data_IF_411708243434
#
_entry.id   IF_411708243434
#
_cell.length_a   1.000
_cell.length_b   1.000
_cell.length_c   1.000
_cell.angle_alpha   90.00
_cell.angle_beta   90.00
_cell.angle_gamma   90.00
#
_symmetry.space_group_name_H-M   'P 1'
#
loop_
_entity.id
_entity.type
_entity.pdbx_description
1 polymer ?
#
# COMPACT_ATOMS: atom_id res chain seq x y z
N UNK A 1 18.16 -24.78 -0.11
CA UNK A 1 17.71 -23.50 0.75
C UNK A 1 18.87 -22.56 0.05
N UNK A 2 18.16 -21.75 -0.97
CA UNK A 2 19.60 -20.03 -1.39
C UNK A 2 19.19 -19.14 -0.29
N UNK A 3 18.99 -19.55 1.34
CA UNK A 3 18.91 -17.96 1.97
C UNK A 3 18.12 -16.93 1.32
N UNK A 4 17.20 -16.84 1.16
CA UNK A 4 16.47 -15.71 0.20
C UNK A 4 15.25 -15.82 1.30
N UNK A 5 14.59 -14.66 1.55
CA UNK A 5 13.55 -14.74 2.54
C UNK A 5 12.32 -14.14 1.56
N UNK A 6 11.52 -14.56 1.84
CA UNK A 6 10.54 -13.73 1.23
C UNK A 6 9.08 -13.19 2.23
N UNK A 7 9.03 -11.71 2.00
CA UNK A 7 7.95 -11.43 3.03
C UNK A 7 6.46 -11.48 2.63
N UNK A 8 5.51 -11.81 3.14
CA UNK A 8 4.37 -12.29 3.71
C UNK A 8 3.62 -11.32 4.12
N UNK A 9 2.56 -10.68 3.49
CA UNK A 9 1.74 -9.49 3.54
C UNK A 9 0.20 -10.54 4.44
N UNK A 10 -0.13 -10.72 5.27
CA UNK A 10 -1.19 -11.59 5.79
C UNK A 10 -2.54 -10.80 5.72
N UNK A 11 -1.98 -9.94 5.69
CA UNK A 11 -3.61 -8.80 5.41
C UNK A 11 -3.49 -7.75 7.01
N UNK A 12 -4.52 -7.16 7.23
CA UNK A 12 -4.71 -5.90 8.04
C UNK A 12 -5.53 -6.16 9.03
N UNK A 13 -5.25 -5.72 10.11
CA UNK A 13 -6.00 -5.52 11.84
C UNK A 13 -6.56 -4.37 12.10
N UNK A 14 -7.52 -4.42 12.35
CA UNK A 14 -8.45 -3.02 12.78
C UNK A 14 -7.53 -2.59 13.96
N UNK A 15 -7.70 -1.49 14.24
CA UNK A 15 -7.12 -1.39 15.37
C UNK A 15 -7.91 -0.91 16.53
N UNK A 16 -8.02 -1.80 17.46
CA UNK A 16 -9.03 -1.31 18.71
C UNK A 16 -8.27 -0.23 19.93
N UNK A 17 -9.10 1.21 19.47
CA UNK A 17 -8.96 2.51 20.16
C UNK A 17 -7.69 2.93 19.43
N UNK A 18 -7.30 3.52 20.49
CA UNK A 18 -5.89 4.02 19.88
C UNK A 18 -4.54 3.77 19.63
N UNK A 19 -4.11 4.13 18.46
CA UNK A 19 -2.75 3.91 17.73
C UNK A 19 -1.34 3.61 18.12
N UNK A 20 -1.25 4.31 19.46
CA UNK A 20 -0.25 4.11 20.66
C UNK A 20 -0.56 2.72 20.71
N UNK A 21 -1.05 1.58 20.11
CA UNK A 21 -1.29 0.09 20.85
C UNK A 21 -1.12 -0.56 19.48
N UNK A 22 -0.31 -1.15 19.41
CA UNK A 22 -0.38 -1.88 18.34
C UNK A 22 -1.36 -3.42 18.50
N UNK A 23 -1.90 -3.96 17.86
CA UNK A 23 -2.68 -5.24 18.02
C UNK A 23 -1.80 -6.12 18.13
N UNK A 24 -2.42 -7.27 18.97
CA UNK A 24 -1.50 -8.51 18.41
C UNK A 24 -1.20 -9.23 17.32
N UNK A 25 -0.42 -9.05 16.81
CA UNK A 25 0.57 -9.92 15.76
C UNK A 25 0.68 -11.13 15.75
N UNK A 26 0.76 -11.91 16.71
CA UNK A 26 1.69 -13.28 16.46
C UNK A 26 0.74 -14.17 16.12
N UNK A 27 1.42 -15.18 15.02
CA UNK A 27 0.48 -15.89 14.59
C UNK A 27 0.31 -17.41 15.00
N UNK A 28 -0.05 -18.36 15.16
CA UNK A 28 0.14 -19.85 15.29
C UNK A 28 1.52 -20.46 14.53
N UNK A 29 1.35 -19.80 12.94
CA UNK A 29 2.68 -20.10 12.68
C UNK A 29 4.03 -19.91 13.07
N UNK A 30 4.05 -18.68 14.31
CA UNK A 30 5.11 -18.33 15.08
C UNK A 30 5.51 -19.25 16.39
N UNK A 31 4.35 -20.38 16.55
CA UNK A 31 4.50 -21.50 17.60
C UNK A 31 5.86 -22.20 17.33
N UNK A 32 5.71 -22.59 16.29
CA UNK A 32 7.16 -24.03 15.97
C UNK A 32 7.42 -23.48 14.76
N UNK A 33 9.05 -22.52 15.68
CA UNK A 33 9.42 -22.19 14.59
C UNK A 33 10.48 -23.71 13.72
N UNK A 34 10.01 -24.82 14.34
CA UNK A 34 10.62 -26.10 13.38
C UNK A 34 9.73 -26.87 12.23
N UNK A 35 8.51 -26.44 12.20
CA UNK A 35 7.84 -27.11 11.73
C UNK A 35 8.10 -26.21 10.06
N UNK A 36 7.61 -27.07 9.00
CA UNK A 36 7.66 -26.59 7.78
C UNK A 36 6.19 -26.07 7.24
N UNK A 37 6.17 -24.60 7.17
CA UNK A 37 5.06 -24.37 6.96
C UNK A 37 4.49 -23.83 5.63
N UNK A 38 3.64 -23.75 4.41
CA UNK A 38 3.37 -24.13 3.20
C UNK A 38 1.86 -22.74 3.31
N UNK A 39 2.84 -21.46 2.57
CA UNK A 39 2.15 -20.38 2.74
C UNK A 39 1.64 -20.33 1.28
N UNK A 40 -0.08 -19.94 0.43
CA UNK A 40 0.00 -19.96 -0.70
C UNK A 40 -0.92 -18.76 -0.40
N UNK A 41 -0.47 -17.77 -1.79
CA UNK A 41 -0.89 -16.65 -2.20
C UNK A 41 0.26 -15.68 -3.19
N UNK A 42 -0.53 -15.09 -4.03
CA UNK A 42 -0.14 -14.11 -4.89
C UNK A 42 0.97 -13.41 -4.73
N UNK A 43 2.40 -13.65 -5.72
CA UNK A 43 3.70 -12.70 -5.49
C UNK A 43 3.33 -11.06 -6.31
N UNK A 44 3.33 -10.12 -5.39
CA UNK A 44 3.39 -9.25 -6.13
C UNK A 44 4.28 -8.33 -5.56
N UNK A 45 4.21 -6.97 -6.08
CA UNK A 45 5.33 -5.86 -5.84
C UNK A 45 5.41 -5.32 -4.43
N UNK A 46 6.29 -4.81 -3.99
CA UNK A 46 6.04 -3.79 -2.50
C UNK A 46 6.01 -2.73 -2.69
N UNK A 47 4.82 -2.45 -1.94
CA UNK A 47 3.93 -0.91 -2.51
C UNK A 47 4.86 0.06 -1.78
N UNK A 48 4.71 1.07 -3.25
CA UNK A 48 6.44 2.22 -3.61
C UNK A 48 5.02 3.58 -2.95
N UNK A 49 6.17 4.71 -2.47
CA UNK A 49 5.28 5.96 -1.81
C UNK A 49 5.21 6.49 -2.99
N UNK A 50 3.69 6.94 -3.38
CA UNK A 50 3.31 8.09 -4.15
C UNK A 50 4.27 9.10 -4.07
N UNK A 51 3.61 10.14 -5.47
CA UNK A 51 4.47 11.42 -4.95
C UNK A 51 4.50 12.65 -4.16
N UNK A 52 3.11 11.71 -2.94
CA UNK A 52 3.11 12.44 -1.69
C UNK A 52 3.74 12.53 -0.76
N UNK A 53 4.66 11.60 -1.10
CA UNK A 53 5.90 10.72 0.54
C UNK A 53 5.36 9.74 1.25
N UNK A 54 5.08 9.79 2.48
CA UNK A 54 4.78 8.97 2.93
C UNK A 54 5.63 7.94 3.36
N UNK A 55 6.87 7.93 3.36
CA UNK A 55 7.70 6.82 3.41
C UNK A 55 8.63 7.06 4.77
N UNK A 56 8.36 5.95 5.67
CA UNK A 56 9.27 5.85 6.94
C UNK A 56 9.81 4.38 7.34
N UNK A 57 10.81 4.46 6.96
CA UNK A 57 11.76 3.25 7.59
C UNK A 57 11.68 2.95 8.67
N UNK A 58 11.52 1.82 9.28
CA UNK A 58 11.94 0.95 10.22
C UNK A 58 12.56 1.02 11.09
N UNK A 59 12.12 1.36 12.60
CA UNK A 59 13.31 1.03 13.70
C UNK A 59 14.09 0.56 13.05
N UNK A 60 15.53 0.58 13.63
CA UNK A 60 16.51 -0.44 13.41
C UNK A 60 16.86 -0.85 14.73
N UNK A 61 15.92 -0.21 16.01
CA UNK A 61 16.27 -0.72 17.45
C UNK A 61 15.05 -0.62 18.22
N UNK A 62 15.19 -1.36 18.95
CA UNK A 62 14.12 -1.92 19.86
C UNK A 62 13.11 -3.51 19.69
N UNK A 63 12.23 -3.62 20.29
CA UNK A 63 11.17 -5.10 20.73
C UNK A 63 10.48 -4.68 18.62
N UNK A 64 10.20 -5.89 18.42
CA UNK A 64 9.23 -6.47 17.75
C UNK A 64 7.74 -6.49 18.32
N UNK A 65 6.92 -5.87 17.36
CA UNK A 65 6.78 -5.57 16.43
C UNK A 65 6.94 -4.27 15.96
N UNK A 66 7.37 -3.97 14.50
CA UNK A 66 8.44 -2.59 14.16
C UNK A 66 6.70 -1.85 13.06
N UNK A 67 6.90 -0.86 13.37
CA UNK A 67 6.08 0.04 12.13
C UNK A 67 6.76 0.34 11.08
N UNK A 68 6.22 0.63 10.32
CA UNK A 68 7.08 1.65 8.81
C UNK A 68 5.68 1.73 7.38
N UNK A 69 6.27 2.83 6.73
CA UNK A 69 5.43 2.56 5.59
C UNK A 69 6.76 2.92 4.41
N UNK A 70 5.53 2.31 3.81
CA UNK A 70 6.60 1.95 2.48
C UNK A 70 8.19 1.69 2.41
N UNK A 71 8.62 0.60 2.76
CA UNK A 71 9.70 0.49 2.79
C UNK A 71 10.96 -0.04 2.09
N UNK A 72 11.75 0.21 1.66
CA UNK A 72 12.66 -0.26 0.80
C UNK A 72 13.36 -2.00 1.18
N UNK A 73 13.74 -2.60 0.23
CA UNK A 73 14.41 -3.73 0.96
C UNK A 73 15.46 -3.77 1.86
N UNK A 74 16.06 -2.64 1.76
CA UNK A 74 17.71 -2.71 1.88
C UNK A 74 16.71 -2.08 3.42
N UNK A 75 16.11 -0.84 3.89
CA UNK A 75 15.68 -0.38 4.84
C UNK A 75 14.97 -1.92 5.86
N UNK A 76 14.35 -3.07 5.01
CA UNK A 76 13.87 -3.77 5.86
C UNK A 76 15.15 -4.77 6.17
N UNK A 77 15.80 -5.01 5.35
CA UNK A 77 17.01 -5.99 5.95
C UNK A 77 17.88 -5.21 6.93
N UNK A 78 18.07 -4.17 6.79
CA UNK A 78 18.68 -3.33 7.81
C UNK A 78 17.94 -3.29 9.18
N UNK A 79 16.48 -3.22 9.35
CA UNK A 79 15.68 -3.04 10.56
C UNK A 79 15.89 -4.70 10.94
N UNK A 80 16.07 -6.22 10.19
CA UNK A 80 15.97 -7.49 10.62
C UNK A 80 17.23 -7.78 10.74
N UNK A 81 18.07 -7.57 10.19
CA UNK A 81 19.72 -7.16 10.67
C UNK A 81 20.07 -7.63 12.00
N UNK A 82 19.54 -6.33 12.74
CA UNK A 82 19.11 -6.81 14.81
C UNK A 82 18.83 -7.91 15.51
N UNK A 83 18.19 -8.79 14.66
CA UNK A 83 17.41 -9.41 15.34
C UNK A 83 17.72 -10.90 14.62
N UNK A 84 18.21 -11.53 13.42
CA UNK A 84 18.45 -11.94 13.07
C UNK A 84 19.69 -12.89 12.21
N UNK A 85 20.36 -13.76 12.63
CA UNK A 85 21.51 -13.81 11.77
C UNK A 85 21.50 -15.41 11.15
N UNK A 86 22.02 -15.56 10.07
CA UNK A 86 22.75 -14.87 9.39
C UNK A 86 21.86 -13.82 8.51
N UNK A 87 22.37 -12.62 8.30
CA UNK A 87 21.87 -11.34 8.00
C UNK A 87 20.86 -11.90 6.56
N UNK A 88 19.47 -11.78 6.72
CA UNK A 88 18.59 -12.09 5.70
C UNK A 88 18.91 -11.11 4.34
N UNK A 89 18.74 -11.66 3.20
CA UNK A 89 18.54 -11.41 2.21
C UNK A 89 17.39 -11.55 1.33
N UNK A 90 16.60 -10.17 1.15
CA UNK A 90 15.04 -9.90 1.47
C UNK A 90 14.78 -9.97 -0.37
N UNK A 91 13.86 -10.76 -1.04
CA UNK A 91 13.30 -11.11 -1.87
C UNK A 91 12.67 -9.02 -2.43
N UNK A 92 12.58 -8.62 -3.60
CA UNK A 92 11.89 -7.32 -3.97
C UNK A 92 10.22 -7.75 -4.15
N UNK A 93 10.17 -8.67 -4.18
CA UNK A 93 8.99 -8.56 -4.30
C UNK A 93 8.46 -9.44 -2.60
N UNK A 94 6.72 -9.52 -2.54
CA UNK A 94 6.18 -10.02 -1.46
C UNK A 94 5.26 -10.92 -1.80
N UNK A 95 4.79 -11.71 -1.06
CA UNK A 95 3.33 -12.82 -0.94
C UNK A 95 2.08 -12.59 -0.42
N UNK A 96 0.85 -11.86 -1.16
CA UNK A 96 -0.09 -11.67 -0.51
C UNK A 96 -0.95 -12.67 -0.38
N UNK A 97 -0.74 -12.96 1.27
CA UNK A 97 -1.50 -14.38 1.40
C UNK A 97 -2.73 -14.95 0.91
N UNK A 98 -3.13 -15.54 0.52
CA UNK A 98 -4.43 -16.07 0.09
C UNK A 98 -5.77 -16.08 1.08
N UNK A 99 -6.75 -15.47 0.58
CA UNK A 99 -7.93 -15.11 1.37
C UNK A 99 -8.56 -16.91 1.98
N UNK A 100 -8.32 -17.98 1.71
CA UNK A 100 -8.12 -18.95 1.95
C UNK A 100 -7.87 -19.46 2.98
N UNK A 101 -6.61 -18.92 3.29
CA UNK A 101 -5.39 -19.56 4.50
C UNK A 101 -6.08 -18.81 5.98
N UNK A 102 -5.93 -20.19 6.94
CA UNK A 102 -6.61 -19.31 8.00
C UNK A 102 -5.62 -18.90 9.12
N UNK A 103 -4.39 -18.87 8.71
CA UNK A 103 -3.45 -17.82 9.52
C UNK A 103 -2.45 -16.40 9.27
N UNK A 104 -3.79 -16.14 8.08
CA UNK A 104 -3.99 -14.54 7.98
C UNK A 104 -5.34 -13.68 8.36
N UNK A 105 -4.66 -12.31 8.39
CA UNK A 105 -6.08 -11.37 8.70
C UNK A 105 -6.91 -11.31 8.04
N UNK A 106 -7.80 -9.69 8.30
CA UNK A 106 -8.62 -9.36 7.31
C UNK A 106 -7.66 -9.27 5.72
N UNK A 107 -8.20 -9.66 4.28
CA UNK A 107 -7.98 -9.84 3.15
C UNK A 107 -8.66 -9.43 1.94
N UNK A 108 -8.45 -8.26 1.87
CA UNK A 108 -9.10 -7.79 0.82
C UNK A 108 -8.52 -7.18 -0.49
N UNK A 109 -7.27 -7.71 -1.33
CA UNK A 109 -6.79 -7.76 -2.05
C UNK A 109 -7.38 -6.89 -3.53
N UNK A 110 -7.92 -5.70 -3.14
CA UNK A 110 -9.03 -5.26 -4.67
C UNK A 110 -8.09 -4.05 -4.58
N UNK A 111 -7.69 -4.04 -6.16
CA UNK A 111 -7.11 -2.67 -6.68
C UNK A 111 -7.62 -1.96 -6.60
N UNK A 112 -8.51 -1.28 -6.11
CA UNK A 112 -8.96 -0.43 -6.27
C UNK A 112 -9.66 -0.07 -4.68
N UNK A 113 -8.85 -0.33 -3.59
CA UNK A 113 -9.33 -0.01 -1.76
C UNK A 113 -9.00 1.38 -1.38
N UNK A 114 -8.93 1.87 -2.35
CA UNK A 114 -8.88 3.40 -2.30
C UNK A 114 -10.06 4.38 -2.51
N UNK A 115 -11.27 3.22 -2.51
CA UNK A 115 -12.27 4.22 -3.06
C UNK A 115 -12.57 5.10 -4.88
N UNK A 116 -11.52 4.77 -5.22
CA UNK A 116 -11.02 6.25 -6.29
C UNK A 116 -11.55 5.12 -7.34
N UNK A 117 -12.40 4.33 -8.15
CA UNK A 117 -12.20 3.90 -9.68
C UNK A 117 -12.05 4.53 -10.36
N UNK A 118 -11.43 3.82 -11.66
CA UNK A 118 -11.53 4.25 -13.06
C UNK A 118 -12.93 5.43 -13.23
N UNK A 119 -13.68 5.04 -13.15
CA UNK A 119 -15.06 5.52 -13.55
C UNK A 119 -15.07 7.14 -12.51
N UNK A 120 -14.58 7.10 -11.56
CA UNK A 120 -14.60 8.64 -10.61
C UNK A 120 -13.62 9.60 -11.34
N UNK A 121 -12.18 8.81 -12.11
CA UNK A 121 -11.61 9.64 -13.09
C UNK A 121 -12.42 10.54 -14.09
N UNK A 122 -13.25 9.75 -14.66
CA UNK A 122 -13.84 9.69 -15.94
C UNK A 122 -14.40 10.50 -15.21
N UNK A 123 -15.75 10.95 -14.20
CA UNK A 123 -16.54 12.01 -13.87
C UNK A 123 -15.92 13.60 -13.41
N UNK A 124 -14.77 12.87 -12.82
CA UNK A 124 -13.94 14.41 -12.94
C UNK A 124 -13.49 15.00 -14.22
N UNK A 125 -12.98 13.99 -15.32
CA UNK A 125 -12.53 14.81 -16.67
C UNK A 125 -13.78 15.05 -16.97
N UNK A 126 -15.19 14.59 -16.94
CA UNK A 126 -16.57 15.46 -18.36
C UNK A 126 -16.36 16.71 -17.16
N UNK A 127 -16.50 16.65 -15.89
CA UNK A 127 -16.58 18.03 -15.07
C UNK A 127 -15.29 19.41 -15.46
N UNK A 128 -14.23 18.60 -15.80
CA UNK A 128 -13.21 19.73 -16.17
C UNK A 128 -13.57 20.40 -17.55
N UNK A 129 -13.98 19.10 -18.47
CA UNK A 129 -14.24 19.89 -19.80
C UNK A 129 -15.44 20.16 -19.90
N UNK A 130 -16.61 20.05 -19.29
CA UNK A 130 -17.79 20.93 -18.83
C UNK A 130 -17.50 22.00 -18.61
N UNK A 131 -16.58 22.79 -17.24
CA UNK A 131 -16.05 23.88 -17.30
C UNK A 131 -15.52 24.47 -18.43
N UNK A 132 -14.46 23.88 -19.19
CA UNK A 132 -13.54 24.71 -20.65
C UNK A 132 -14.65 25.28 -21.33
N UNK A 133 -15.25 24.55 -22.13
CA UNK A 133 -16.39 24.27 -23.02
C UNK A 133 -17.32 25.47 -22.26
N UNK A 134 -18.01 26.10 -21.17
CA UNK A 134 -19.23 26.60 -20.97
C UNK A 134 -18.01 28.15 -20.93
N UNK A 135 -16.83 28.07 -20.25
CA UNK A 135 -16.35 29.37 -20.50
C UNK A 135 -15.38 29.81 -21.70
N UNK A 136 -15.46 28.80 -22.68
CA UNK A 136 -15.41 28.83 -24.35
C UNK A 136 -16.65 30.02 -24.77
N UNK A 137 -17.95 29.28 -24.56
CA UNK A 137 -19.03 29.95 -25.11
C UNK A 137 -19.21 31.19 -24.37
N UNK A 138 -19.09 31.75 -23.11
CA UNK A 138 -19.12 33.23 -22.39
C UNK A 138 -18.07 33.56 -23.46
N UNK A 139 -16.85 33.19 -23.33
CA UNK A 139 -15.96 34.21 -24.02
C UNK A 139 -16.02 34.62 -25.40
N UNK A 140 -17.07 33.81 -25.89
CA UNK A 140 -17.13 34.14 -27.69
C UNK A 140 -18.43 34.90 -27.63
N UNK A 141 -19.58 34.47 -26.65
CA UNK A 141 -20.78 34.86 -26.49
C UNK A 141 -20.38 36.87 -26.04
N UNK A 142 -19.75 37.05 -25.31
CA UNK A 142 -19.69 38.51 -24.73
C UNK A 142 -18.36 39.22 -25.65
N UNK A 143 -17.88 38.42 -26.45
CA UNK A 143 -16.67 39.28 -27.64
C UNK A 143 -17.38 39.63 -28.94
N UNK A 144 -18.50 38.34 -28.90
CA UNK A 144 -19.05 38.76 -30.14
C UNK A 144 -20.28 39.73 -30.43
N UNK A 145 -21.00 40.01 -29.14
CA UNK A 145 -21.91 40.72 -28.83
C UNK A 145 -21.15 42.74 -29.19
N UNK A 146 -19.87 42.96 -28.89
CA UNK A 146 -19.19 43.96 -28.46
C UNK A 146 -19.16 44.71 -30.42
N UNK A 147 -18.83 43.57 -31.03
CA UNK A 147 -18.70 43.98 -32.86
C UNK A 147 -19.88 44.81 -33.07
N UNK A 148 -21.16 44.18 -33.09
CA UNK A 148 -22.42 44.47 -33.86
C UNK A 148 -22.77 46.11 -33.09
N UNK A 149 -22.47 46.97 -32.07
CA UNK A 149 -22.88 47.83 -31.44
C UNK A 149 -21.96 49.47 -32.11
N UNK A 150 -21.85 49.23 -32.65
CA UNK A 150 -20.50 50.45 -33.26
C UNK A 150 -21.36 50.68 -34.75
#
# INVERSE_FOLDING_TARGET
NDGRWLLVNRGWIPFEGYRDRLPDVRSKLDADMNEQVTVIGRVDELPQAGLAGGRAAPATSGSWPRVTSFPTVTQLEAAMATAVEPKPRLEERWLLMSDADPAGYLRQWQPFATGKGPEQNWSYAIQWWSFAILLLVLYFSLNLRKRTSS
#
